data_IF_003157771030
#
_entry.id   IF_003157771030
#
_cell.length_a   1.000
_cell.length_b   1.000
_cell.length_c   1.000
_cell.angle_alpha   90.00
_cell.angle_beta   90.00
_cell.angle_gamma   90.00
#
_symmetry.space_group_name_H-M   'P 1'
#
loop_
_entity.id
_entity.type
_entity.pdbx_description
1 polymer ?
#
# COMPACT_ATOMS: atom_id res chain seq x y z
N UNK A 1 21.74 20.20 11.57
CA UNK A 1 21.99 18.56 11.11
C UNK A 1 20.82 18.52 9.86
N UNK A 2 19.51 18.85 10.54
CA UNK A 2 18.12 18.88 9.84
C UNK A 2 17.97 19.53 8.28
N UNK A 3 18.07 20.73 8.60
CA UNK A 3 18.61 21.49 7.26
C UNK A 3 19.47 20.99 6.26
N UNK A 4 20.46 20.56 6.53
CA UNK A 4 21.40 20.21 5.74
C UNK A 4 21.18 19.31 5.39
N UNK A 5 20.89 18.07 5.69
CA UNK A 5 19.83 16.96 5.53
C UNK A 5 18.58 16.59 3.90
N UNK A 6 17.82 18.22 4.58
CA UNK A 6 16.85 18.46 4.03
C UNK A 6 17.19 19.19 2.57
N UNK A 7 18.18 19.87 2.42
CA UNK A 7 18.77 20.79 1.45
C UNK A 7 19.28 19.33 0.49
N UNK A 8 19.82 18.70 0.76
CA UNK A 8 20.95 17.43 -0.23
C UNK A 8 19.75 16.89 -0.43
N UNK A 9 18.49 16.28 0.29
CA UNK A 9 17.61 15.57 -0.14
C UNK A 9 16.55 16.49 -1.43
N UNK A 10 15.97 17.53 -1.43
CA UNK A 10 15.86 18.53 -2.17
C UNK A 10 16.41 18.76 -3.08
N UNK A 11 17.99 18.64 -3.52
CA UNK A 11 18.80 18.94 -4.77
C UNK A 11 18.69 17.74 -5.40
N UNK A 12 18.85 16.65 -4.92
CA UNK A 12 18.68 15.17 -5.35
C UNK A 12 17.60 15.29 -5.97
N UNK A 13 16.09 15.33 -5.25
CA UNK A 13 15.04 15.00 -6.10
C UNK A 13 15.19 16.15 -7.05
N UNK A 14 15.55 17.37 -7.12
CA UNK A 14 15.40 18.44 -8.29
C UNK A 14 16.29 17.38 -9.39
N UNK A 15 17.45 17.39 -9.37
CA UNK A 15 18.20 16.67 -10.02
C UNK A 15 17.55 15.33 -11.10
N UNK A 16 17.39 14.43 -9.85
CA UNK A 16 16.43 13.24 -10.53
C UNK A 16 15.08 13.41 -11.32
N UNK A 17 14.02 14.46 -11.00
CA UNK A 17 13.23 15.35 -11.61
C UNK A 17 13.38 15.91 -13.19
N UNK A 18 14.50 16.87 -13.06
CA UNK A 18 15.23 17.43 -14.28
C UNK A 18 15.49 16.01 -15.19
N UNK A 19 16.67 15.15 -15.00
CA UNK A 19 16.87 14.00 -15.36
C UNK A 19 15.52 13.25 -16.14
N UNK A 20 14.71 13.36 -15.25
CA UNK A 20 13.36 12.31 -15.90
C UNK A 20 12.65 13.21 -16.98
N UNK A 21 12.35 14.84 -16.99
CA UNK A 21 12.12 15.55 -17.60
C UNK A 21 12.55 16.03 -19.18
N UNK A 22 13.50 15.91 -18.89
CA UNK A 22 14.71 15.68 -20.24
C UNK A 22 14.57 14.43 -20.70
N UNK A 23 14.70 12.88 -20.69
CA UNK A 23 14.80 11.87 -21.34
C UNK A 23 13.27 11.39 -21.48
N UNK A 24 12.22 11.54 -20.85
CA UNK A 24 10.71 11.27 -20.82
C UNK A 24 10.08 11.66 -22.62
N UNK A 25 10.15 11.20 -23.24
CA UNK A 25 9.45 11.45 -24.58
C UNK A 25 7.57 10.63 -24.41
N UNK A 26 7.09 11.42 -24.72
CA UNK A 26 5.51 11.19 -24.91
C UNK A 26 5.16 10.52 -26.17
N UNK A 27 5.80 8.69 -25.81
CA UNK A 27 5.45 7.90 -27.43
C UNK A 27 3.76 7.44 -27.70
N UNK A 28 3.10 7.68 -26.68
CA UNK A 28 1.74 7.45 -26.82
C UNK A 28 0.77 8.82 -26.87
N UNK A 29 1.18 9.75 -27.78
CA UNK A 29 -0.16 10.82 -28.47
C UNK A 29 -1.64 10.01 -28.72
N UNK A 30 -2.19 9.78 -27.72
CA UNK A 30 -3.57 9.71 -27.79
C UNK A 30 -4.18 10.86 -28.68
N UNK A 31 -4.17 11.12 -30.06
CA UNK A 31 -4.85 11.96 -30.42
C UNK A 31 -6.12 12.64 -29.59
N UNK A 32 -6.52 13.88 -29.57
CA UNK A 32 -7.23 14.54 -28.84
C UNK A 32 -8.48 14.21 -29.81
N UNK A 33 -8.86 13.18 -30.44
CA UNK A 33 -9.96 12.90 -31.32
C UNK A 33 -11.08 13.58 -30.22
N UNK A 34 -11.81 14.69 -30.08
CA UNK A 34 -12.48 15.52 -29.30
C UNK A 34 -13.38 14.38 -28.55
N UNK A 35 -12.91 14.58 -27.17
CA UNK A 35 -12.63 14.31 -26.07
C UNK A 35 -13.96 14.71 -25.73
N UNK A 36 -15.25 13.90 -25.81
CA UNK A 36 -16.50 14.59 -25.54
C UNK A 36 -15.93 14.42 -24.24
N UNK A 37 -16.32 15.99 -23.36
CA UNK A 37 -16.84 16.19 -22.35
C UNK A 37 -17.43 15.07 -21.04
N UNK A 38 -17.29 14.21 -20.98
CA UNK A 38 -17.80 13.48 -20.43
C UNK A 38 -18.27 14.63 -19.11
N UNK A 39 -19.40 14.57 -18.66
CA UNK A 39 -19.87 15.22 -17.35
C UNK A 39 -19.41 14.65 -15.86
N UNK A 40 -18.95 15.26 -15.29
CA UNK A 40 -18.06 14.66 -13.89
C UNK A 40 -18.99 14.01 -13.48
N UNK A 41 -20.59 14.17 -13.47
CA UNK A 41 -21.46 13.01 -12.94
C UNK A 41 -21.61 11.82 -13.57
N UNK A 42 -21.62 12.03 -14.77
CA UNK A 42 -21.34 10.53 -15.31
C UNK A 42 -20.27 9.76 -15.35
N UNK A 43 -19.16 10.56 -14.93
CA UNK A 43 -17.73 10.03 -14.75
C UNK A 43 -17.94 9.10 -13.08
N UNK A 44 -18.13 9.86 -11.78
CA UNK A 44 -18.66 9.42 -10.84
C UNK A 44 -19.72 8.33 -10.86
N UNK A 45 -20.36 8.06 -11.75
CA UNK A 45 -21.52 7.26 -11.84
C UNK A 45 -20.73 6.16 -12.01
N UNK A 46 -19.96 6.03 -13.36
CA UNK A 46 -19.76 5.43 -13.79
C UNK A 46 -18.16 4.86 -12.60
N UNK A 47 -17.47 5.34 -12.62
CA UNK A 47 -16.39 4.78 -11.00
C UNK A 47 -17.04 3.83 -10.20
N UNK A 48 -18.19 4.56 -9.43
CA UNK A 48 -18.82 4.11 -8.39
C UNK A 48 -19.12 2.47 -8.91
N UNK A 49 -19.83 2.49 -10.00
CA UNK A 49 -20.28 1.26 -10.85
C UNK A 49 -19.29 0.00 -10.57
N UNK A 50 -17.81 0.50 -10.95
CA UNK A 50 -16.80 -0.48 -11.28
C UNK A 50 -16.65 -1.15 -9.56
N UNK A 51 -16.79 -2.28 -9.47
CA UNK A 51 -16.81 -3.12 -8.45
C UNK A 51 -15.08 -3.46 -7.92
N UNK A 52 -14.19 -3.11 -8.92
CA UNK A 52 -13.37 -3.81 -8.96
C UNK A 52 -12.18 -2.59 -8.60
N UNK A 53 -12.38 -1.64 -9.24
CA UNK A 53 -11.85 -0.55 -8.65
C UNK A 53 -12.40 -0.25 -7.21
N UNK A 54 -13.98 -0.14 -6.45
CA UNK A 54 -13.98 -0.11 -4.90
C UNK A 54 -13.12 -1.19 -4.33
N UNK A 55 -12.91 -2.30 -4.80
CA UNK A 55 -11.39 -3.23 -4.32
C UNK A 55 -10.53 -2.94 -3.80
N UNK A 56 -9.87 -2.52 -5.63
CA UNK A 56 -8.46 -1.48 -5.33
C UNK A 56 -8.42 -0.94 -4.33
N UNK A 57 -9.06 0.56 -4.19
CA UNK A 57 -9.43 1.46 -3.21
C UNK A 57 -9.59 0.54 -1.83
N UNK A 58 -9.95 -0.17 -1.66
CA UNK A 58 -9.87 -0.92 0.13
C UNK A 58 -8.99 -1.67 0.19
N UNK A 59 -8.14 -1.94 -0.50
CA UNK A 59 -6.43 -2.79 -0.66
C UNK A 59 -5.72 -2.11 -0.80
N UNK A 60 -5.78 -0.61 -1.29
CA UNK A 60 -4.51 0.49 -1.08
C UNK A 60 -4.75 1.17 -0.19
N UNK A 61 -6.27 1.42 0.38
CA UNK A 61 -6.81 2.53 1.92
C UNK A 61 -6.08 1.37 3.19
N UNK A 62 -6.70 0.12 3.31
CA UNK A 62 -5.70 -0.79 4.08
C UNK A 62 -4.95 -1.17 4.41
N UNK A 63 -3.98 -1.45 2.70
CA UNK A 63 -2.12 -1.02 3.20
C UNK A 63 -1.37 -0.16 4.14
N UNK A 64 -1.94 1.37 3.14
CA UNK A 64 -1.63 2.11 4.00
C UNK A 64 -1.93 2.27 5.57
N UNK A 65 -3.18 2.07 5.77
CA UNK A 65 -3.67 1.76 7.27
C UNK A 65 -2.30 0.91 7.75
N UNK A 66 -2.42 0.18 7.46
CA UNK A 66 -1.85 -1.16 7.86
C UNK A 66 -0.30 -0.75 8.12
N UNK A 67 0.48 0.03 7.12
CA UNK A 67 1.96 0.21 6.97
C UNK A 67 2.25 1.60 8.02
N UNK A 68 1.08 2.42 8.04
CA UNK A 68 0.89 3.71 9.21
C UNK A 68 1.30 2.87 10.61
N UNK A 69 0.16 2.01 10.66
CA UNK A 69 0.28 1.55 12.15
C UNK A 69 1.54 0.99 12.59
N UNK A 70 1.58 -0.31 11.92
CA UNK A 70 3.12 -0.63 11.86
C UNK A 70 4.52 0.29 12.13
N UNK A 71 4.16 1.26 11.49
CA UNK A 71 5.42 2.17 11.24
C UNK A 71 5.28 2.98 12.76
N UNK A 72 4.20 3.60 13.13
CA UNK A 72 4.10 4.15 14.53
C UNK A 72 4.55 3.16 15.60
N UNK A 73 3.61 2.44 15.36
CA UNK A 73 3.92 1.70 16.55
C UNK A 73 4.93 1.00 17.55
N UNK A 74 5.55 0.34 16.22
CA UNK A 74 6.83 0.00 16.05
C UNK A 74 8.35 1.13 17.39
N UNK A 75 7.94 2.61 16.39
CA UNK A 75 8.80 3.55 17.30
C UNK A 75 8.44 3.60 18.96
N UNK A 76 7.29 3.22 18.99
CA UNK A 76 6.71 3.09 20.69
C UNK A 76 7.69 1.92 21.12
N UNK A 77 7.23 0.97 20.39
CA UNK A 77 8.15 -0.59 21.41
C UNK A 77 9.34 -0.34 20.98
N UNK A 78 10.32 0.23 20.32
CA UNK A 78 11.02 0.66 20.11
C UNK A 78 12.06 1.33 21.90
N UNK A 79 11.47 2.49 21.78
CA UNK A 79 11.21 2.54 22.77
C UNK A 79 11.74 2.77 24.05
N UNK A 80 9.74 2.14 24.45
CA UNK A 80 9.92 1.71 25.62
C UNK A 80 9.92 0.66 25.75
N UNK A 81 9.42 -0.54 24.91
CA UNK A 81 9.34 -2.15 25.31
C UNK A 81 10.74 -2.90 24.97
N UNK A 82 11.45 -2.31 23.70
CA UNK A 82 13.33 -2.43 23.97
C UNK A 82 13.83 -1.42 24.66
N UNK A 83 13.15 0.04 25.27
CA UNK A 83 14.00 0.33 26.02
C UNK A 83 15.56 1.29 24.92
N UNK A 84 15.15 1.07 23.74
CA UNK A 84 16.07 1.66 22.88
C UNK A 84 15.65 2.16 21.27
N UNK A 85 15.74 3.69 21.11
CA UNK A 85 15.18 4.03 20.34
C UNK A 85 15.37 3.72 18.73
N UNK A 86 16.57 3.52 18.98
CA UNK A 86 17.79 3.35 17.45
C UNK A 86 17.36 2.39 17.45
N UNK A 87 16.85 1.04 17.68
CA UNK A 87 16.53 -0.21 16.87
C UNK A 87 15.46 0.41 15.99
N UNK A 88 14.79 1.65 16.22
CA UNK A 88 14.11 1.31 15.12
C UNK A 88 14.54 1.57 14.00
N UNK A 89 15.52 2.10 13.38
CA UNK A 89 16.57 2.65 12.49
C UNK A 89 16.66 1.22 11.89
N UNK A 90 17.25 -0.23 12.74
CA UNK A 90 17.67 -1.49 12.08
C UNK A 90 16.75 -2.05 11.73
N UNK A 91 15.26 -2.22 12.57
CA UNK A 91 14.43 -3.46 12.26
C UNK A 91 14.10 -2.28 11.10
N UNK A 92 13.64 -1.70 10.75
CA UNK A 92 13.01 -0.38 9.48
C UNK A 92 13.28 -1.07 8.29
N UNK A 93 15.02 -0.98 8.86
CA UNK A 93 16.02 -0.90 7.46
C UNK A 93 16.11 -2.69 7.03
N UNK A 94 16.10 -3.81 7.82
CA UNK A 94 15.99 -4.63 7.64
C UNK A 94 14.52 -5.26 6.86
N UNK A 95 13.43 -4.48 7.54
CA UNK A 95 12.23 -4.62 6.26
C UNK A 95 11.88 -4.02 4.95
N UNK A 96 12.65 -3.28 4.97
CA UNK A 96 13.00 -2.27 3.79
C UNK A 96 13.52 -2.77 2.81
N UNK A 97 14.89 -3.49 3.09
CA UNK A 97 15.75 -4.02 2.23
C UNK A 97 14.98 -4.93 1.54
N UNK A 98 14.75 -5.94 2.92
CA UNK A 98 13.69 -7.66 2.77
C UNK A 98 13.02 -7.35 1.65
N UNK A 99 11.63 -6.16 1.28
CA UNK A 99 10.68 -5.56 0.30
C UNK A 99 11.63 -5.23 -0.73
N UNK A 100 12.44 -4.20 -0.86
CA UNK A 100 13.18 -3.75 -2.04
C UNK A 100 13.49 -5.00 -3.01
N UNK A 101 14.53 -6.36 -2.29
CA UNK A 101 14.75 -7.32 -3.05
C UNK A 101 13.75 -8.51 -3.72
N UNK A 102 12.65 -7.97 -2.80
CA UNK A 102 11.31 -9.32 -3.41
C UNK A 102 10.29 -8.34 -4.59
N UNK A 103 10.04 -6.90 -4.41
CA UNK A 103 9.60 -6.15 -5.46
C UNK A 103 10.25 -6.22 -7.11
N UNK A 104 11.71 -6.62 -6.68
CA UNK A 104 12.25 -6.77 -8.06
C UNK A 104 11.84 -8.28 -8.88
N UNK A 105 11.71 -9.25 -7.40
CA UNK A 105 11.29 -10.25 -8.47
C UNK A 105 9.97 -10.61 -8.63
N UNK A 106 8.90 -9.89 -7.77
CA UNK A 106 7.30 -10.07 -8.15
C UNK A 106 6.98 -9.99 -10.06
N UNK A 107 7.55 -9.21 -10.76
CA UNK A 107 6.78 -9.18 -12.03
C UNK A 107 7.25 -10.25 -12.45
N UNK A 108 8.68 -11.05 -12.45
CA UNK A 108 8.72 -12.05 -13.10
C UNK A 108 7.70 -13.34 -12.33
N UNK A 109 6.99 -13.31 -11.14
CA UNK A 109 6.04 -14.09 -10.68
C UNK A 109 4.62 -13.79 -11.46
N UNK A 110 4.10 -12.67 -11.45
CA UNK A 110 3.18 -12.18 -11.92
C UNK A 110 1.93 -13.31 -13.28
N UNK A 111 3.05 -13.32 -14.01
CA UNK A 111 2.84 -14.34 -15.03
C UNK A 111 2.51 -15.44 -14.46
N UNK A 112 3.25 -16.03 -13.68
CA UNK A 112 2.94 -17.84 -13.07
C UNK A 112 1.78 -17.52 -12.60
N UNK A 113 1.50 -16.97 -11.54
CA UNK A 113 0.42 -17.03 -9.61
C UNK A 113 -0.22 -15.89 -9.69
N UNK A 114 -0.25 -14.71 -10.84
CA UNK A 114 -1.34 -13.43 -10.85
C UNK A 114 -1.35 -12.60 -9.76
N UNK A 115 -1.51 -11.64 -9.96
CA UNK A 115 -1.45 -10.46 -9.18
C UNK A 115 -2.02 -10.68 -7.21
N UNK A 116 -3.34 -10.92 -8.27
CA UNK A 116 -4.34 -11.08 -6.97
C UNK A 116 -3.41 -12.47 -5.73
N UNK A 117 -3.38 -13.55 -6.53
CA UNK A 117 -2.41 -14.44 -5.18
C UNK A 117 -1.17 -14.11 -5.13
N UNK A 118 -0.50 -13.50 -5.57
CA UNK A 118 0.30 -12.97 -5.10
C UNK A 118 0.69 -12.33 -4.01
N UNK A 119 -0.25 -11.87 -3.69
CA UNK A 119 -0.72 -10.43 -2.96
C UNK A 119 -1.31 -11.48 -1.74
N UNK A 120 -2.23 -12.24 -2.00
CA UNK A 120 -2.51 -12.96 -0.85
C UNK A 120 -1.45 -13.61 -0.20
N UNK A 121 -0.83 -14.55 -1.14
CA UNK A 121 0.57 -15.38 0.00
C UNK A 121 1.48 -14.52 0.22
N UNK A 122 1.68 -13.18 0.00
CA UNK A 122 2.23 -11.96 0.69
C UNK A 122 1.70 -11.70 2.04
N UNK A 123 0.18 -11.77 2.02
CA UNK A 123 -0.06 -11.02 3.25
C UNK A 123 -0.23 -12.35 4.47
N UNK A 124 -0.65 -13.49 3.94
CA UNK A 124 -0.11 -14.72 4.85
C UNK A 124 0.98 -14.74 5.43
N UNK A 125 2.25 -14.08 4.51
CA UNK A 125 4.19 -14.03 5.36
C UNK A 125 4.12 -12.91 6.31
N UNK A 126 2.79 -11.82 6.24
CA UNK A 126 2.78 -11.00 7.01
C UNK A 126 1.94 -11.31 8.29
N UNK A 127 0.94 -12.34 8.29
CA UNK A 127 0.54 -12.85 9.39
C UNK A 127 1.59 -13.93 9.78
N UNK A 128 2.41 -15.04 9.43
CA UNK A 128 3.32 -15.01 10.20
C UNK A 128 4.29 -14.75 10.62
N UNK A 129 4.82 -13.71 10.22
CA UNK A 129 5.70 -12.34 10.63
C UNK A 129 5.34 -11.96 12.34
N UNK A 130 4.18 -11.73 11.98
CA UNK A 130 2.99 -11.29 13.33
C UNK A 130 3.12 -12.15 14.71
N UNK A 131 2.84 -13.78 14.26
CA UNK A 131 3.24 -15.14 15.23
C UNK A 131 4.52 -15.24 15.48
N UNK A 132 5.29 -15.00 14.28
CA UNK A 132 7.22 -14.84 15.28
C UNK A 132 7.20 -14.44 16.37
N UNK A 133 6.66 -12.89 15.63
CA UNK A 133 7.06 -11.60 16.91
C UNK A 133 6.20 -12.23 18.10
N UNK A 134 5.22 -12.43 18.04
CA UNK A 134 3.98 -12.74 19.24
C UNK A 134 4.55 -13.90 19.93
N UNK A 135 5.23 -15.07 19.67
CA UNK A 135 5.84 -16.50 20.04
C UNK A 135 6.99 -16.36 20.78
N UNK A 136 7.75 -15.49 20.09
CA UNK A 136 8.94 -15.18 20.12
C UNK A 136 9.69 -14.24 21.47
N UNK A 137 10.41 -14.50 22.70
CA UNK A 137 11.03 -13.68 23.28
C UNK A 137 11.05 -12.20 22.98
N UNK A 138 11.03 -11.18 23.83
CA UNK A 138 11.31 -9.80 23.78
C UNK A 138 12.51 -9.31 23.36
N UNK A 139 13.18 -9.80 22.07
CA UNK A 139 14.52 -9.58 21.86
C UNK A 139 14.67 -8.64 20.60
N UNK A 140 15.79 -8.67 20.28
CA UNK A 140 15.95 -7.26 18.78
C UNK A 140 16.13 -8.37 17.42
N UNK A 141 16.82 -9.67 17.86
CA UNK A 141 16.96 -10.51 16.98
C UNK A 141 15.37 -11.06 16.19
N UNK A 142 14.52 -11.27 17.36
CA UNK A 142 13.35 -11.68 17.30
C UNK A 142 12.24 -10.43 16.20
N UNK A 143 12.45 -9.58 16.91
CA UNK A 143 11.77 -8.38 15.92
C UNK A 143 12.74 -7.98 14.68
N UNK A 144 13.82 -8.05 14.49
CA UNK A 144 14.82 -8.12 12.85
C UNK A 144 14.36 -8.97 12.27
N UNK A 145 13.81 -10.42 12.77
CA UNK A 145 13.08 -11.60 11.89
C UNK A 145 12.10 -11.54 11.81
N UNK A 146 11.16 -10.91 12.16
CA UNK A 146 9.83 -10.70 12.00
C UNK A 146 9.63 -9.72 10.87
N UNK A 147 10.23 -8.57 11.13
CA UNK A 147 10.57 -7.38 10.00
C UNK A 147 11.03 -7.42 8.69
N UNK A 148 11.74 -8.72 8.55
CA UNK A 148 12.32 -9.33 7.70
C UNK A 148 11.50 -10.27 6.60
N UNK A 149 10.87 -11.09 7.92
CA UNK A 149 9.69 -11.82 7.00
C UNK A 149 8.25 -10.75 6.81
N UNK A 150 8.25 -10.02 6.79
CA UNK A 150 6.71 -8.74 6.96
C UNK A 150 7.31 -7.93 6.02
N UNK A 151 8.35 -7.75 5.45
CA UNK A 151 9.04 -7.15 4.02
C UNK A 151 9.07 -8.03 3.31
N UNK A 152 8.82 -9.43 2.92
CA UNK A 152 8.93 -10.12 2.27
C UNK A 152 7.26 -9.56 1.99
N UNK A 153 6.70 -10.03 2.85
CA UNK A 153 5.08 -10.48 3.01
C UNK A 153 4.13 -9.18 2.20
N UNK A 154 5.15 -7.87 2.39
CA UNK A 154 4.03 -6.61 2.00
C UNK A 154 4.59 -6.51 0.66
N UNK A 155 6.45 -6.48 0.42
CA UNK A 155 6.30 -6.62 -1.10
C UNK A 155 5.37 -6.80 -2.68
N UNK A 156 4.74 -7.88 -2.62
CA UNK A 156 3.52 -8.26 -3.48
C UNK A 156 2.67 -7.27 -3.52
N UNK A 157 2.18 -6.86 -2.44
CA UNK A 157 1.66 -5.97 -2.35
C UNK A 157 1.39 -4.83 -3.10
N UNK A 158 2.68 -4.18 -2.52
CA UNK A 158 3.78 -2.53 -2.96
C UNK A 158 3.25 -2.79 -5.21
N UNK A 159 3.93 -4.13 -5.33
CA UNK A 159 4.27 -3.90 -6.53
C UNK A 159 3.41 -4.35 -7.30
N UNK A 160 1.89 -4.86 -6.62
CA UNK A 160 0.99 -4.99 -8.07
C UNK A 160 -0.15 -4.40 -7.24
N UNK A 161 -0.13 -3.20 -6.54
CA UNK A 161 -1.53 -2.28 -6.43
C UNK A 161 -1.72 -1.27 -7.46
N UNK A 162 -0.80 -0.63 -8.07
CA UNK A 162 -0.55 -0.12 -8.99
C UNK A 162 -1.16 -0.59 -10.56
N UNK A 163 -0.54 -1.96 -10.73
CA UNK A 163 -0.93 -2.96 -11.92
C UNK A 163 -2.75 -3.64 -11.78
N UNK A 164 -3.17 -3.51 -10.75
CA UNK A 164 -4.32 -3.77 -10.19
C UNK A 164 -5.31 -2.73 -10.05
N UNK A 165 -4.84 -1.22 -9.79
CA UNK A 165 -5.77 -0.19 -10.36
C UNK A 165 -5.64 -0.20 -11.74
N UNK A 166 -4.44 0.02 -12.48
CA UNK A 166 -4.96 -0.12 -14.05
C UNK A 166 -5.76 -1.08 -14.80
N UNK A 167 -5.63 -2.32 -14.26
CA UNK A 167 -6.74 -3.40 -14.56
C UNK A 167 -7.84 -3.34 -14.26
N UNK A 168 -8.28 -2.36 -13.06
CA UNK A 168 -9.41 -1.96 -13.12
C UNK A 168 -10.05 -0.96 -13.83
N UNK A 169 -9.27 0.37 -14.42
CA UNK A 169 -9.45 1.23 -15.31
C UNK A 169 -9.82 0.22 -16.56
N UNK A 170 -9.34 -0.21 -16.77
CA UNK A 170 -9.75 -1.20 -18.24
C UNK A 170 -10.75 -2.10 -18.10
N UNK A 171 -11.28 -2.18 -16.86
CA UNK A 171 -12.49 -2.76 -16.70
C UNK A 171 -13.32 -1.74 -16.66
N UNK A 172 -13.41 -0.65 -15.84
CA UNK A 172 -14.30 0.51 -16.23
C UNK A 172 -14.40 0.86 -17.84
N UNK A 173 -13.50 0.89 -18.80
CA UNK A 173 -13.76 1.39 -20.16
C UNK A 173 -14.29 -0.15 -20.18
N UNK A 174 -14.34 -1.39 -20.73
CA UNK A 174 -14.68 -2.34 -21.20
C UNK A 174 -16.51 -2.10 -20.80
N UNK A 175 -16.41 -2.13 -19.21
CA UNK A 175 -17.78 -1.83 -18.88
C UNK A 175 -18.88 -0.71 -19.28
N UNK A 176 -17.85 0.85 -19.11
CA UNK A 176 -18.90 1.72 -19.13
C UNK A 176 -18.77 2.40 -20.63
N UNK A 177 -17.74 2.10 -21.50
CA UNK A 177 -17.52 2.91 -22.54
C UNK A 177 -16.53 4.01 -22.58
N UNK A 178 -16.71 4.64 -21.19
CA UNK A 178 -15.64 6.04 -20.73
C UNK A 178 -14.62 5.59 -20.21
N UNK A 179 -13.51 5.73 -20.78
CA UNK A 179 -11.97 6.10 -20.00
C UNK A 179 -11.54 7.03 -18.54
N UNK A 180 -11.41 6.80 -17.47
CA UNK A 180 -11.41 7.55 -16.34
C UNK A 180 -10.25 7.14 -16.07
N UNK A 181 -8.92 6.90 -16.34
CA UNK A 181 -7.41 7.27 -16.09
C UNK A 181 -7.10 7.98 -14.29
N UNK A 182 -7.15 9.09 -15.06
CA UNK A 182 -7.06 10.29 -14.47
C UNK A 182 -7.86 10.39 -12.78
N UNK A 183 -8.98 9.95 -13.22
CA UNK A 183 -9.95 10.06 -12.22
C UNK A 183 -9.92 8.53 -11.14
N UNK A 184 -9.73 7.77 -11.16
CA UNK A 184 -9.25 6.57 -10.80
C UNK A 184 -8.19 6.51 -10.08
N UNK A 185 -7.21 7.08 -10.41
CA UNK A 185 -5.65 7.09 -9.53
C UNK A 185 -5.84 8.56 -8.41
N UNK A 186 -6.74 9.28 -9.17
CA UNK A 186 -6.64 10.82 -8.15
C UNK A 186 -7.44 9.84 -6.77
N UNK A 187 -8.50 9.23 -7.14
CA UNK A 187 -9.40 8.76 -5.92
C UNK A 187 -8.50 7.59 -5.24
N UNK A 188 -7.82 6.86 -6.10
CA UNK A 188 -6.89 6.01 -4.97
C UNK A 188 -5.93 6.79 -4.03
N UNK A 189 -5.44 8.31 -4.70
CA UNK A 189 -4.42 8.96 -3.93
C UNK A 189 -5.30 9.27 -2.46
N UNK A 190 -6.38 10.02 -3.30
CA UNK A 190 -7.18 10.68 -1.32
C UNK A 190 -7.68 9.35 -1.08
N UNK A 191 -7.84 8.26 -0.90
CA UNK A 191 -8.09 7.03 -0.49
C UNK A 191 -6.90 6.80 0.92
N UNK A 192 -5.76 6.63 0.04
CA UNK A 192 -4.39 6.21 0.89
C UNK A 192 -4.07 7.32 2.03
N UNK A 193 -4.43 9.24 1.56
CA UNK A 193 -4.37 9.96 2.64
C UNK A 193 -5.20 9.85 3.67
N UNK A 194 -6.90 9.57 3.31
CA UNK A 194 -7.56 9.61 4.38
C UNK A 194 -7.02 8.33 5.43
N UNK A 195 -6.66 6.82 4.99
CA UNK A 195 -6.62 6.04 5.35
C UNK A 195 -5.37 6.16 6.70
N UNK A 196 -4.27 7.14 5.87
CA UNK A 196 -3.11 7.48 6.73
C UNK A 196 -3.36 8.20 8.06
N UNK A 197 -4.41 9.30 7.70
CA UNK A 197 -4.69 10.36 8.68
C UNK A 197 -5.86 9.24 9.49
N UNK A 198 -6.51 8.70 9.01
CA UNK A 198 -7.66 7.53 10.37
C UNK A 198 -6.61 7.01 10.84
N UNK A 199 -5.72 6.20 10.47
CA UNK A 199 -4.93 5.49 11.40
C UNK A 199 -3.84 5.94 12.30
N UNK A 200 -3.27 7.29 12.00
CA UNK A 200 -2.55 8.19 12.76
C UNK A 200 -3.61 8.61 14.02
N UNK A 201 -4.73 9.12 13.72
CA UNK A 201 -5.97 9.31 14.79
C UNK A 201 -6.19 8.33 15.73
N UNK A 202 -6.47 7.07 14.98
CA UNK A 202 -6.99 6.18 16.03
C UNK A 202 -5.55 5.67 16.99
N UNK A 203 -4.19 5.56 16.28
CA UNK A 203 -3.03 5.60 17.25
C UNK A 203 -3.78 6.46 18.56
N UNK A 204 -3.43 7.50 18.51
CA UNK A 204 -3.20 9.04 19.24
C UNK A 204 -4.34 8.63 20.22
N UNK A 205 -5.86 8.24 19.84
CA UNK A 205 -7.17 7.90 20.24
C UNK A 205 -6.66 6.71 21.63
N UNK A 206 -6.16 5.71 20.82
CA UNK A 206 -5.87 4.41 21.73
C UNK A 206 -4.97 5.00 22.67
N UNK A 207 -3.37 5.51 22.22
CA UNK A 207 -2.69 5.81 23.35
C UNK A 207 -2.95 6.77 24.39
N UNK A 208 -4.09 7.74 23.73
CA UNK A 208 -4.62 8.91 24.76
C UNK A 208 -5.55 7.91 26.00
N UNK A 209 -6.41 7.38 25.42
CA UNK A 209 -7.56 6.23 26.22
C UNK A 209 -6.58 5.81 27.57
N UNK A 210 -5.34 5.38 27.79
CA UNK A 210 -5.23 4.43 28.54
C UNK A 210 -3.87 5.44 29.21
N UNK A 211 -3.60 6.58 28.95
CA UNK A 211 -3.12 7.75 29.99
C UNK A 211 -1.84 7.80 29.25
N UNK A 212 -1.35 7.48 27.77
CA UNK A 212 -0.09 7.90 27.64
C UNK A 212 0.67 9.35 27.47
N UNK A 213 1.90 9.66 28.13
CA UNK A 213 2.26 10.87 28.15
C UNK A 213 3.77 10.89 27.89
N UNK A 214 3.79 11.53 26.54
CA UNK A 214 4.93 11.70 25.66
C UNK A 214 5.92 12.08 26.64
N UNK A 215 6.22 12.98 27.54
CA UNK A 215 7.03 13.58 28.41
C UNK A 215 7.61 12.73 29.52
N UNK A 216 6.99 11.25 29.96
CA UNK A 216 7.60 10.64 30.91
C UNK A 216 8.75 9.82 29.77
N UNK A 217 9.69 9.31 30.83
CA UNK A 217 10.74 8.53 30.37
C UNK A 217 9.84 6.86 30.41
N UNK A 218 9.52 6.98 31.43
CA UNK A 218 8.89 5.74 31.98
C UNK A 218 7.32 5.87 31.60
N UNK A 219 6.31 4.39 31.05
CA UNK A 219 5.11 4.47 30.51
C UNK A 219 4.68 3.67 31.56
N UNK A 220 3.11 3.92 32.30
CA UNK A 220 2.33 2.70 32.56
C UNK A 220 2.46 1.65 32.09
N UNK A 221 1.60 0.56 33.16
CA UNK A 221 2.26 -0.85 32.65
C UNK A 221 0.17 -0.90 31.89
N UNK A 222 -0.03 -0.28 31.93
CA UNK A 222 -1.84 -0.46 30.85
C UNK A 222 -1.03 0.39 29.27
N UNK A 223 -0.27 1.38 28.77
CA UNK A 223 0.40 2.19 27.88
C UNK A 223 1.36 1.10 27.60
N UNK A 224 1.89 0.34 27.98
CA UNK A 224 3.07 -0.78 27.61
C UNK A 224 2.03 -1.74 27.39
N UNK A 225 1.01 -2.36 27.50
CA UNK A 225 0.05 -3.39 27.31
C UNK A 225 0.00 -2.74 25.70
N UNK A 226 -1.12 -1.72 25.64
CA UNK A 226 -1.75 -1.47 24.68
C UNK A 226 -0.85 -0.86 23.35
N UNK A 227 0.56 -0.31 23.34
CA UNK A 227 1.63 -0.61 22.76
C UNK A 227 1.89 -2.28 22.00
N UNK A 228 2.11 -3.25 23.19
CA UNK A 228 2.11 -4.31 22.57
C UNK A 228 1.26 -4.99 21.88
N UNK A 229 0.13 -4.31 22.20
CA UNK A 229 -1.02 -4.85 21.94
C UNK A 229 -1.39 -4.45 20.23
N UNK A 230 -1.28 -3.31 20.16
CA UNK A 230 -1.47 -2.83 18.71
C UNK A 230 -0.43 -3.45 17.83
N UNK A 231 1.22 -3.61 18.30
CA UNK A 231 1.94 -3.99 17.31
C UNK A 231 2.21 -5.29 17.15
N UNK A 232 1.06 -6.16 17.51
CA UNK A 232 1.11 -7.73 17.46
C UNK A 232 -0.43 -8.10 16.57
N UNK A 233 -1.56 -7.37 16.98
CA UNK A 233 -2.40 -7.33 16.56
C UNK A 233 -2.48 -6.50 15.36
N UNK A 234 -2.10 -5.24 15.54
CA UNK A 234 -3.09 -4.08 14.56
C UNK A 234 -2.50 -4.97 13.09
N UNK A 235 -1.39 -5.25 12.47
CA UNK A 235 -0.75 -5.79 11.32
C UNK A 235 -2.20 -7.15 11.02
N UNK A 236 -2.19 -7.98 11.85
CA UNK A 236 -3.13 -9.01 11.58
C UNK A 236 -4.44 -8.41 11.39
N UNK A 237 -4.87 -7.61 12.19
CA UNK A 237 -6.43 -7.48 11.52
C UNK A 237 -6.37 -6.61 10.26
N UNK A 238 -5.67 -5.67 9.76
CA UNK A 238 -5.52 -5.43 8.73
C UNK A 238 -5.18 -6.17 7.83
N UNK A 239 -4.55 -7.22 7.75
CA UNK A 239 -4.38 -8.75 6.84
C UNK A 239 -5.14 -9.26 6.50
N UNK A 240 -6.02 -9.37 7.66
CA UNK A 240 -8.02 -10.28 7.30
C UNK A 240 -8.55 -9.75 6.45
N UNK A 241 -8.56 -8.50 6.57
CA UNK A 241 -9.58 -7.04 5.45
C UNK A 241 -8.93 -7.33 4.08
N UNK A 242 -7.48 -7.32 3.75
CA UNK A 242 -6.95 -7.39 3.13
C UNK A 242 -6.73 -8.52 2.26
N UNK A 243 -7.28 -9.74 2.73
CA UNK A 243 -7.39 -11.00 2.35
C UNK A 243 -8.89 -11.20 1.77
N UNK A 244 -9.63 -10.93 2.74
CA UNK A 244 -10.89 -10.74 2.30
C UNK A 244 -11.60 -10.15 1.25
N UNK A 245 -10.63 -9.01 0.82
CA UNK A 245 -10.94 -8.10 -0.02
C UNK A 245 -10.08 -8.66 -1.63
N UNK A 246 -8.99 -9.25 -1.60
CA UNK A 246 -8.06 -10.23 -2.21
C UNK A 246 -9.05 -11.41 -2.57
N UNK A 247 -9.86 -11.85 -2.16
CA UNK A 247 -11.04 -13.06 -2.40
C UNK A 247 -12.34 -12.85 -3.14
N UNK A 248 -12.13 -11.17 -2.90
CA UNK A 248 -13.41 -10.35 -3.75
C UNK A 248 -12.77 -10.09 -5.00
N UNK A 249 -11.15 -10.35 -5.31
CA UNK A 249 -11.05 -9.45 -6.65
C UNK A 249 -10.70 -10.52 -7.32
N UNK A 250 -11.92 -10.83 -8.36
CA UNK A 250 -11.94 -11.83 -9.55
C UNK A 250 -11.32 -11.40 -10.98
N UNK A 251 -10.93 -10.31 -11.16
CA UNK A 251 -10.41 -9.58 -12.34
C UNK A 251 -9.34 -10.35 -13.01
N UNK A 252 -8.23 -10.84 -11.90
CA UNK A 252 -7.49 -11.61 -12.95
C UNK A 252 -7.69 -13.04 -14.12
N UNK A 253 -9.01 -13.29 -13.80
CA UNK A 253 -9.52 -14.66 -14.53
C UNK A 253 -10.09 -14.35 -15.54
N UNK A 254 -10.86 -12.85 -15.71
CA UNK A 254 -11.38 -12.44 -16.90
C UNK A 254 -10.53 -11.11 -17.21
N UNK A 255 -9.66 -10.74 -17.36
CA UNK A 255 -8.95 -10.01 -17.93
C UNK A 255 -8.36 -10.53 -19.15
N UNK A 256 -7.97 -11.35 -18.97
CA UNK A 256 -7.29 -11.39 -21.05
C UNK A 256 -8.47 -11.53 -22.00
N UNK A 257 -9.99 -11.60 -21.55
CA UNK A 257 -10.78 -11.36 -22.30
C UNK A 257 -11.39 -9.92 -22.08
N UNK A 258 -10.93 -9.14 -21.27
CA UNK A 258 -11.63 -7.73 -21.35
C UNK A 258 -10.69 -7.40 -22.40
N UNK A 259 -9.17 -7.39 -22.37
CA UNK A 259 -8.08 -7.20 -23.46
C UNK A 259 -8.65 -7.29 -24.86
N UNK A 260 -9.01 -8.79 -24.89
CA UNK A 260 -9.50 -8.90 -26.13
C UNK A 260 -10.72 -7.90 -26.50
N UNK A 261 -11.69 -7.79 -26.36
CA UNK A 261 -12.76 -7.42 -26.57
C UNK A 261 -12.75 -5.87 -26.59
N UNK A 262 -11.63 -5.10 -25.65
CA UNK A 262 -10.84 -3.94 -26.05
C UNK A 262 -10.09 -3.77 -27.16
N UNK A 263 -9.58 -4.44 -27.60
CA UNK A 263 -8.75 -4.40 -28.81
C UNK A 263 -9.42 -4.73 -29.74
N UNK A 264 -10.79 -5.72 -30.13
CA UNK A 264 -11.73 -5.59 -31.22
C UNK A 264 -12.46 -4.30 -31.36
N UNK A 265 -12.89 -3.33 -30.53
CA UNK A 265 -13.65 -2.41 -30.43
C UNK A 265 -12.42 -1.58 -31.09
N UNK A 266 -11.66 -0.99 -30.73
CA UNK A 266 -9.81 -0.11 -30.86
C UNK A 266 -10.28 -0.85 -33.02
N UNK A 267 -9.83 -1.94 -33.17
CA UNK A 267 -9.77 -2.17 -34.39
C UNK A 267 -11.12 -1.68 -35.28
N UNK A 268 -12.54 -1.46 -34.53
CA UNK A 268 -13.67 -1.17 -35.46
C UNK A 268 -14.19 0.22 -35.21
N UNK A 269 -13.10 0.86 -34.65
CA UNK A 269 -13.68 2.17 -34.15
C UNK A 269 -14.62 2.37 -33.66
N UNK A 270 -15.04 1.62 -32.73
CA UNK A 270 -16.12 1.91 -31.38
C UNK A 270 -15.71 2.73 -30.06
N UNK A 271 -13.99 2.79 -29.77
CA UNK A 271 -13.35 3.20 -28.93
C UNK A 271 -13.16 4.78 -28.68
#
# INVERSE_FOLDING_TARGET
AWIITAVIFAVIALILLLVCFFNIEERVVVEAAEKEKVPVGKSMKALFSNQYWAICLGLWGFMVMMSTVSGTIATYYCKYVLQNQDLYSLIYAAELIAQCVVVLIVPKLIPKFGKRNLTMYGIFLVVIAQIVWMMGPVSVAVAVASAIIRGIGVAPLWACIFPMIADSAEFGQWKTHVRQDGMIFSAASVGSKIGGGLSSAGIGLLMTSVGYNGLLATQSEEVMKMIKMICMYGPIFFSVIIIVLCLLYKLDKIYPQVMADLADRDRQGIL
#
